data_IF_871391276813
#
_entry.id   IF_871391276813
#
_cell.length_a   1.000
_cell.length_b   1.000
_cell.length_c   1.000
_cell.angle_alpha   90.00
_cell.angle_beta   90.00
_cell.angle_gamma   90.00
#
_symmetry.space_group_name_H-M   'P 1'
#
loop_
_entity.id
_entity.type
_entity.pdbx_description
1 polymer ?
#
# COMPACT_ATOMS: atom_id res chain seq x y z
N UNK A 1 -4.57 20.42 23.37
CA UNK A 1 -4.72 19.64 21.88
C UNK A 1 -3.58 19.25 21.38
N UNK A 2 -2.51 20.32 20.98
CA UNK A 2 -1.19 20.35 20.62
C UNK A 2 -0.59 19.58 20.75
N UNK A 3 0.24 19.66 22.29
CA UNK A 3 0.94 18.54 23.09
C UNK A 3 0.74 17.26 23.13
N UNK A 4 -0.59 16.49 22.46
CA UNK A 4 -0.95 15.39 22.56
C UNK A 4 -0.18 14.77 21.48
N UNK A 5 -0.55 15.89 19.86
CA UNK A 5 -0.51 15.62 18.65
C UNK A 5 1.44 15.65 17.95
N UNK A 6 1.55 16.50 18.93
CA UNK A 6 3.12 16.73 18.54
C UNK A 6 3.81 15.08 19.41
N UNK A 7 3.37 14.95 21.31
CA UNK A 7 3.70 13.26 21.28
C UNK A 7 3.47 12.26 20.77
N UNK A 8 2.51 12.12 19.85
CA UNK A 8 2.35 10.89 18.69
C UNK A 8 2.95 10.69 17.89
N UNK A 9 3.57 12.07 17.39
CA UNK A 9 4.70 12.10 16.63
C UNK A 9 5.61 11.70 16.92
N UNK A 10 6.35 12.16 17.57
CA UNK A 10 7.69 11.79 18.36
C UNK A 10 7.67 10.43 18.81
N UNK A 11 6.38 9.58 19.20
CA UNK A 11 6.49 8.28 19.32
C UNK A 11 6.93 7.59 18.27
N UNK A 12 5.90 7.75 17.33
CA UNK A 12 5.94 6.81 16.19
C UNK A 12 7.55 6.84 15.55
N UNK A 13 8.22 8.25 15.54
CA UNK A 13 9.18 8.16 14.98
C UNK A 13 10.73 7.62 15.61
N UNK A 14 10.18 7.29 16.61
CA UNK A 14 11.24 6.07 17.76
C UNK A 14 11.17 4.64 17.83
N UNK A 15 9.81 4.11 17.81
CA UNK A 15 9.01 3.17 17.33
C UNK A 15 8.59 2.56 16.44
N UNK A 16 8.68 3.37 14.69
CA UNK A 16 8.83 2.91 14.08
C UNK A 16 9.89 2.82 13.33
N UNK A 17 10.35 2.09 12.42
CA UNK A 17 11.53 2.46 11.33
C UNK A 17 11.55 1.46 10.29
N UNK A 18 12.40 1.73 9.14
CA UNK A 18 12.72 1.22 8.17
C UNK A 18 13.61 -0.02 8.15
N UNK A 19 13.79 -1.13 8.31
CA UNK A 19 14.76 -2.13 8.16
C UNK A 19 15.39 -3.07 6.79
N UNK A 20 16.66 -3.26 6.81
CA UNK A 20 17.03 -4.04 5.56
C UNK A 20 16.51 -5.28 5.82
N UNK A 21 16.23 -6.09 4.56
CA UNK A 21 15.76 -7.40 5.31
C UNK A 21 16.81 -8.43 4.52
N UNK A 22 18.24 -8.06 4.65
CA UNK A 22 19.26 -8.59 4.57
C UNK A 22 19.75 -9.13 6.46
N UNK A 23 19.39 -10.23 6.85
CA UNK A 23 19.98 -10.15 8.73
C UNK A 23 21.37 -10.24 8.26
N UNK A 24 22.11 -10.10 7.75
CA UNK A 24 23.81 -9.53 7.96
C UNK A 24 23.71 -8.25 8.13
N UNK A 25 23.11 -7.54 7.58
CA UNK A 25 23.29 -6.55 7.51
C UNK A 25 22.26 -5.72 8.14
N UNK A 26 21.58 -6.10 8.97
CA UNK A 26 20.43 -5.41 9.60
C UNK A 26 20.25 -3.66 10.09
N UNK A 27 20.75 -2.89 8.80
CA UNK A 27 20.68 -1.35 8.83
C UNK A 27 19.11 -1.06 8.85
N UNK A 28 19.26 0.12 10.09
CA UNK A 28 17.83 0.79 9.94
C UNK A 28 17.84 2.16 9.54
N UNK A 29 16.80 2.63 9.35
CA UNK A 29 16.41 4.05 8.53
C UNK A 29 15.34 4.54 9.30
N UNK A 30 15.12 5.92 9.43
CA UNK A 30 13.81 6.41 9.85
C UNK A 30 12.87 6.57 9.17
N UNK A 31 11.37 6.06 9.44
CA UNK A 31 9.91 6.54 8.28
C UNK A 31 10.21 7.56 7.77
N UNK A 32 10.40 8.68 8.00
CA UNK A 32 10.65 10.36 7.54
C UNK A 32 11.42 10.02 6.25
N UNK A 33 12.45 8.88 6.18
CA UNK A 33 13.22 8.87 5.07
C UNK A 33 12.82 8.05 3.64
N UNK A 34 13.24 8.83 2.58
CA UNK A 34 12.59 7.81 1.16
C UNK A 34 13.65 7.11 0.65
N UNK A 35 13.26 5.61 1.07
CA UNK A 35 13.83 5.02 0.67
C UNK A 35 13.21 4.01 0.00
N UNK A 36 13.92 3.08 -0.98
CA UNK A 36 13.65 1.80 -1.54
C UNK A 36 14.96 0.96 -1.60
N UNK A 37 15.83 1.09 -1.23
CA UNK A 37 17.36 -0.01 -0.91
C UNK A 37 18.11 0.58 0.36
N UNK A 38 18.86 -0.45 0.80
CA UNK A 38 19.64 0.12 1.94
C UNK A 38 20.82 0.31 1.22
N UNK A 39 21.28 1.73 1.88
CA UNK A 39 22.66 1.88 1.86
C UNK A 39 23.86 1.79 2.07
N UNK A 40 23.66 0.39 2.44
CA UNK A 40 24.89 -0.22 2.90
C UNK A 40 25.18 -1.36 2.10
N UNK A 41 24.13 -2.22 1.98
CA UNK A 41 24.34 -3.45 0.47
C UNK A 41 23.34 -3.34 -0.23
N UNK A 42 22.36 -2.38 -0.38
CA UNK A 42 21.60 -2.49 -1.95
C UNK A 42 20.34 -2.83 -1.98
N UNK A 43 20.55 -4.20 -0.88
CA UNK A 43 18.82 -5.28 -0.18
C UNK A 43 17.62 -3.83 -0.28
N UNK A 44 16.64 -4.74 -0.80
CA UNK A 44 15.11 -4.17 -0.04
C UNK A 44 14.99 -3.88 1.10
N UNK A 45 14.28 -2.82 1.70
CA UNK A 45 13.89 -2.62 3.13
C UNK A 45 12.68 -3.14 3.67
N UNK A 46 12.47 -3.05 4.64
CA UNK A 46 10.59 -3.05 5.09
C UNK A 46 10.51 -2.45 6.08
N UNK A 47 9.21 -2.65 6.54
CA UNK A 47 8.54 -1.67 8.00
C UNK A 47 8.76 -2.43 9.64
N UNK A 48 9.62 -1.98 10.24
CA UNK A 48 9.44 -2.60 11.19
C UNK A 48 9.13 -1.96 12.43
N UNK A 49 8.56 -2.80 13.24
CA UNK A 49 7.66 -1.83 14.25
C UNK A 49 8.25 -2.66 15.78
N UNK A 50 8.83 -1.25 16.95
CA UNK A 50 9.11 -1.95 18.20
C UNK A 50 8.16 -2.08 18.65
N UNK A 51 7.43 -3.23 19.03
CA UNK A 51 6.36 -3.63 19.55
C UNK A 51 6.59 -3.74 21.22
N UNK A 52 7.68 -3.43 21.61
CA UNK A 52 7.69 -2.83 23.07
C UNK A 52 7.51 -1.82 23.25
N UNK A 53 7.50 -0.37 22.31
CA UNK A 53 7.19 0.60 22.89
C UNK A 53 6.18 0.93 22.08
N UNK A 54 5.15 0.01 21.50
CA UNK A 54 3.74 0.36 20.23
C UNK A 54 2.73 -0.25 21.36
N UNK A 55 1.55 0.12 21.33
CA UNK A 55 0.05 -0.27 22.05
C UNK A 55 -0.77 -1.47 21.10
N UNK A 56 -0.26 -2.68 20.79
CA UNK A 56 -0.94 -3.16 19.74
C UNK A 56 -1.75 -3.60 20.28
N UNK A 57 -3.80 -3.82 19.63
CA UNK A 57 -4.96 -4.12 20.23
C UNK A 57 -4.56 -5.69 21.17
N UNK A 58 -4.97 -6.32 22.58
CA UNK A 58 -4.88 -6.58 23.39
C UNK A 58 -5.39 -8.44 22.58
N UNK A 59 -6.68 -7.73 21.93
CA UNK A 59 -7.29 -8.92 20.95
C UNK A 59 -7.63 -8.49 19.68
N UNK A 60 -7.39 -9.67 18.57
CA UNK A 60 -7.71 -8.68 17.00
C UNK A 60 -9.10 -8.47 17.39
N UNK A 61 -10.44 -8.98 18.07
CA UNK A 61 -11.74 -8.78 18.01
C UNK A 61 -11.90 -7.37 18.37
N UNK A 62 -11.09 -6.42 18.92
CA UNK A 62 -11.14 -5.11 19.04
C UNK A 62 -11.64 -4.15 18.24
N UNK A 63 -10.97 -5.12 17.03
CA UNK A 63 -11.06 -4.24 15.33
C UNK A 63 -12.25 -4.64 15.00
N UNK A 64 -13.10 -5.58 15.13
CA UNK A 64 -14.11 -5.78 14.45
C UNK A 64 -15.18 -4.39 14.77
N UNK A 65 -15.33 -3.48 16.24
CA UNK A 65 -15.61 -2.21 16.48
C UNK A 65 -15.65 -1.19 15.80
N UNK A 66 -14.64 -1.09 14.87
CA UNK A 66 -14.22 0.29 14.27
C UNK A 66 -14.98 0.17 12.61
N UNK A 67 -15.60 -1.20 12.84
CA UNK A 67 -16.89 -0.99 12.27
C UNK A 67 -18.30 0.19 12.01
N UNK A 68 -18.26 -0.02 13.35
CA UNK A 68 -19.59 0.88 13.89
C UNK A 68 -19.36 2.87 13.63
N UNK A 69 -17.41 2.64 13.69
CA UNK A 69 -17.09 4.30 13.25
C UNK A 69 -16.83 4.53 12.39
N UNK A 70 -17.67 3.61 10.86
CA UNK A 70 -17.04 4.40 9.75
C UNK A 70 -17.55 5.92 9.05
N UNK A 71 -18.30 6.31 10.15
CA UNK A 71 -18.09 7.91 9.60
C UNK A 71 -16.53 8.83 9.99
N UNK A 72 -15.80 7.85 10.79
CA UNK A 72 -14.47 8.63 10.57
C UNK A 72 -13.90 8.40 9.61
N UNK A 73 -12.68 8.93 8.83
CA UNK A 73 -12.13 8.73 7.84
C UNK A 73 -11.16 7.45 8.30
N UNK A 74 -10.73 7.43 9.36
CA UNK A 74 -9.22 6.27 10.00
C UNK A 74 -10.25 4.84 9.69
N UNK A 75 -11.60 5.05 10.29
CA UNK A 75 -12.30 4.04 10.29
C UNK A 75 -13.07 3.13 8.97
N UNK A 76 -13.44 4.20 7.98
CA UNK A 76 -14.14 3.89 7.22
C UNK A 76 -13.20 2.99 5.71
N UNK A 77 -11.69 3.86 5.95
CA UNK A 77 -10.91 2.89 5.05
C UNK A 77 -10.75 1.27 5.83
N UNK A 78 -10.44 0.60 4.41
CA UNK A 78 -10.44 -1.22 5.18
C UNK A 78 -8.91 -1.13 5.22
N UNK A 79 -8.11 -0.55 5.27
CA UNK A 79 -6.87 -0.74 5.17
C UNK A 79 -6.07 0.47 6.71
N UNK A 80 -6.92 1.58 6.87
CA UNK A 80 -6.55 2.40 8.06
C UNK A 80 -7.55 1.86 9.16
N UNK A 81 -8.62 1.17 9.04
CA UNK A 81 -9.18 0.57 10.45
C UNK A 81 -8.49 -0.22 11.23
N UNK A 82 -6.62 -0.57 10.61
CA UNK A 82 -6.57 -1.41 11.39
C UNK A 82 -5.11 -1.21 11.74
N UNK A 83 -5.10 0.46 12.49
CA UNK A 83 -3.96 1.59 12.09
C UNK A 83 -3.36 1.07 13.42
N UNK A 84 -3.76 0.82 14.45
CA UNK A 84 -2.99 -0.25 15.73
C UNK A 84 -1.55 -1.18 15.25
N UNK A 85 -2.13 -1.25 14.15
CA UNK A 85 -1.02 -3.50 13.68
C UNK A 85 -0.17 -2.24 12.69
N UNK A 86 -0.28 -1.37 11.90
CA UNK A 86 0.24 -0.76 10.88
C UNK A 86 0.48 0.87 11.53
N UNK A 87 1.47 1.51 12.61
CA UNK A 87 0.97 2.87 13.21
C UNK A 87 2.23 3.44 12.57
N UNK A 88 2.42 3.18 11.36
CA UNK A 88 3.88 4.28 10.92
C UNK A 88 3.51 5.50 10.30
N UNK A 89 1.80 6.05 10.30
CA UNK A 89 1.50 7.01 10.35
C UNK A 89 0.71 7.56 11.14
N UNK A 90 1.21 9.01 11.72
CA UNK A 90 0.19 9.78 12.87
C UNK A 90 -1.59 9.68 12.64
N UNK A 91 -2.47 9.40 12.77
CA UNK A 91 -3.85 8.98 13.10
C UNK A 91 -4.24 10.32 12.21
N UNK A 92 -3.80 11.46 12.32
CA UNK A 92 -5.21 12.74 11.51
C UNK A 92 -3.75 12.86 10.49
N UNK A 93 -3.16 12.03 9.82
CA UNK A 93 -2.81 12.45 8.57
C UNK A 93 -2.21 11.55 7.83
N UNK A 94 -3.25 10.04 7.94
CA UNK A 94 -3.38 8.99 6.80
C UNK A 94 -4.71 9.89 6.09
N UNK A 95 -4.14 9.35 5.01
CA UNK A 95 -4.86 9.54 3.27
C UNK A 95 -6.10 8.56 3.25
N UNK A 96 -6.95 8.75 2.88
CA UNK A 96 -8.16 7.41 2.21
C UNK A 96 -8.65 8.10 1.54
N UNK A 97 -9.48 7.15 0.56
CA UNK A 97 -10.83 7.09 -0.43
C UNK A 97 -11.45 6.26 -0.30
N UNK A 98 -11.30 5.46 0.77
CA UNK A 98 -12.48 4.28 1.03
C UNK A 98 -12.14 2.85 0.80
N UNK A 99 -10.69 2.79 0.30
CA UNK A 99 -10.39 1.62 -0.19
C UNK A 99 -10.57 0.44 0.78
N UNK A 100 -10.34 -1.18 0.40
CA UNK A 100 -10.55 -1.81 1.52
C UNK A 100 -11.67 -2.74 2.01
N UNK A 101 -13.10 -1.92 0.96
CA UNK A 101 -14.45 -2.27 1.41
C UNK A 101 -14.45 -3.08 0.28
N UNK A 102 -14.02 -4.48 0.71
CA UNK A 102 -13.79 -5.83 -0.14
C UNK A 102 -14.44 -6.77 0.21
N UNK A 103 -15.02 -7.94 0.06
CA UNK A 103 -15.78 -8.95 -0.11
C UNK A 103 -15.16 -10.41 0.16
N UNK A 104 -14.99 -11.00 1.24
CA UNK A 104 -14.24 -12.41 1.21
C UNK A 104 -16.20 -13.07 1.09
N UNK A 105 -15.97 -14.07 0.28
CA UNK A 105 -17.29 -14.66 -0.25
C UNK A 105 -17.25 -15.81 -0.56
N UNK A 106 -17.86 -16.80 0.37
CA UNK A 106 -17.86 -18.34 0.07
C UNK A 106 -18.42 -18.68 -1.10
N UNK A 107 -17.64 -19.40 -2.19
CA UNK A 107 -17.52 -20.00 -3.24
C UNK A 107 -18.04 -21.47 -3.38
N UNK A 108 -19.05 -21.67 -2.93
CA UNK A 108 -19.39 -23.12 -3.25
C UNK A 108 -19.26 -24.01 -4.59
N UNK A 109 -19.93 -23.40 -5.39
CA UNK A 109 -19.80 -23.73 -6.74
C UNK A 109 -18.67 -23.91 -7.19
N UNK A 110 -17.60 -23.21 -6.84
CA UNK A 110 -15.95 -23.13 -7.67
C UNK A 110 -15.45 -24.28 -6.56
N UNK A 111 -15.95 -24.44 -5.26
CA UNK A 111 -15.50 -25.54 -4.25
C UNK A 111 -15.67 -26.94 -4.84
N UNK A 112 -16.83 -27.29 -5.32
CA UNK A 112 -17.53 -28.74 -5.80
C UNK A 112 -16.04 -28.77 -7.33
N UNK A 113 -16.26 -27.71 -8.30
CA UNK A 113 -15.25 -27.93 -9.25
C UNK A 113 -13.99 -28.02 -9.04
N UNK A 114 -13.17 -27.37 -8.00
CA UNK A 114 -12.15 -28.23 -7.52
C UNK A 114 -12.05 -28.89 -6.81
N UNK A 115 -12.84 -29.79 -6.56
CA UNK A 115 -12.52 -31.30 -5.73
C UNK A 115 -12.51 -30.51 -4.24
N UNK A 116 -12.97 -29.78 -3.67
CA UNK A 116 -13.29 -29.26 -1.72
C UNK A 116 -14.66 -29.38 -2.25
N UNK A 117 -15.28 -29.72 -0.18
CA UNK A 117 -16.46 -29.54 0.05
C UNK A 117 -16.68 -28.00 -0.11
N UNK A 118 -18.03 -28.16 -0.02
CA UNK A 118 -18.89 -26.65 0.42
C UNK A 118 -18.50 -26.07 1.42
N UNK A 119 -18.57 -24.88 1.63
CA UNK A 119 -17.91 -24.01 2.73
C UNK A 119 -16.48 -23.77 3.17
N UNK A 120 -15.52 -25.03 2.23
CA UNK A 120 -13.82 -24.69 2.29
C UNK A 120 -13.55 -23.68 1.20
N UNK A 121 -14.28 -23.16 0.41
CA UNK A 121 -13.49 -22.03 -0.29
C UNK A 121 -13.66 -20.85 -0.57
N UNK A 122 -13.10 -19.50 -0.43
CA UNK A 122 -13.75 -18.04 -0.07
C UNK A 122 -12.30 -17.37 -1.49
N UNK A 123 -13.08 -16.33 -1.76
CA UNK A 123 -12.52 -15.50 -2.88
C UNK A 123 -12.65 -14.17 -2.34
N UNK A 124 -11.66 -13.32 -1.96
CA UNK A 124 -11.66 -11.90 -1.63
C UNK A 124 -11.33 -11.38 -2.77
N UNK A 125 -12.51 -10.60 -3.22
CA UNK A 125 -12.48 -9.77 -4.29
C UNK A 125 -12.26 -8.12 -4.15
N UNK A 126 -10.88 -8.21 -4.20
CA UNK A 126 -10.18 -7.26 -4.18
C UNK A 126 -10.36 -5.93 -5.36
N UNK A 127 -11.17 -6.75 -6.53
CA UNK A 127 -11.62 -6.17 -7.78
C UNK A 127 -12.43 -5.01 -7.27
N UNK A 128 -12.89 -5.32 -6.21
CA UNK A 128 -13.95 -4.22 -5.67
C UNK A 128 -13.64 -3.02 -5.09
N UNK A 129 -12.09 -2.75 -5.22
CA UNK A 129 -11.48 -1.34 -4.88
C UNK A 129 -11.99 0.08 -5.54
N UNK A 130 -11.63 1.28 -4.89
CA UNK A 130 -12.10 2.07 -6.04
C UNK A 130 -11.42 2.58 -7.39
N UNK A 131 -10.44 1.56 -7.54
CA UNK A 131 -9.68 1.60 -8.98
C UNK A 131 -9.90 0.62 -9.31
N UNK A 132 -10.83 -0.42 -9.09
CA UNK A 132 -10.95 -1.52 -9.62
C UNK A 132 -9.52 -3.02 -9.32
N UNK A 133 -9.00 -2.22 -8.37
CA UNK A 133 -7.79 -3.40 -7.99
C UNK A 133 -7.18 -3.12 -6.64
N UNK A 134 -6.51 -4.45 -6.03
CA UNK A 134 -6.11 -4.40 -4.47
C UNK A 134 -4.56 -3.41 -4.45
N UNK A 135 -4.10 -2.55 -5.54
CA UNK A 135 -3.02 -2.23 -5.56
C UNK A 135 -3.78 -0.81 -4.50
N UNK A 136 -5.14 -0.51 -4.77
CA UNK A 136 -5.31 0.98 -3.94
C UNK A 136 -4.94 0.60 -2.25
N UNK A 137 -5.03 -0.65 -1.97
CA UNK A 137 -4.42 -0.89 -0.44
C UNK A 137 -2.85 -0.48 -0.36
N UNK A 138 -2.56 -0.83 -1.04
CA UNK A 138 -0.50 -0.46 -1.06
C UNK A 138 -0.54 1.17 -1.36
N UNK A 139 -1.35 1.85 -2.11
CA UNK A 139 -1.64 3.04 -2.58
C UNK A 139 -1.99 3.96 -1.48
N UNK A 140 -3.13 3.44 -0.49
CA UNK A 140 -3.41 4.55 0.84
C UNK A 140 -2.13 4.49 1.83
N UNK A 141 -1.71 3.99 2.08
CA UNK A 141 -0.48 3.50 2.84
C UNK A 141 0.94 4.07 1.92
N UNK A 142 1.50 4.29 1.01
CA UNK A 142 2.55 4.74 0.03
C UNK A 142 2.21 6.08 -0.03
N UNK A 143 0.62 6.43 -0.52
CA UNK A 143 0.83 8.03 -0.69
C UNK A 143 0.28 8.89 0.59
N UNK A 144 -0.19 8.13 1.90
CA UNK A 144 0.53 9.15 2.82
C UNK A 144 1.67 9.23 3.46
N UNK A 145 2.60 8.07 3.26
CA UNK A 145 3.97 8.19 3.47
C UNK A 145 4.34 9.70 2.43
N UNK A 146 4.45 9.57 1.01
CA UNK A 146 4.18 10.58 0.45
C UNK A 146 4.07 11.82 0.77
N UNK A 147 2.61 12.24 1.08
CA UNK A 147 2.43 13.03 1.80
C UNK A 147 2.97 13.67 3.27
N UNK A 148 3.52 12.65 4.14
CA UNK A 148 3.91 12.83 5.47
C UNK A 148 5.99 13.66 5.20
N UNK A 149 6.38 12.73 4.20
CA UNK A 149 7.82 13.36 3.70
C UNK A 149 7.67 14.91 2.53
N UNK A 150 6.15 15.48 2.59
CA UNK A 150 6.05 16.23 2.33
C UNK A 150 5.86 16.16 0.52
N UNK A 151 5.73 15.17 -0.03
CA UNK A 151 5.99 14.87 -1.54
C UNK A 151 5.01 16.20 -2.16
N UNK A 152 5.25 16.54 -3.25
CA UNK A 152 4.07 17.41 -4.21
C UNK A 152 3.78 16.45 -5.20
N UNK A 153 4.57 15.34 -5.89
CA UNK A 153 4.66 14.83 -7.13
C UNK A 153 4.60 13.47 -6.69
N UNK A 154 4.16 12.51 -7.18
CA UNK A 154 3.85 11.09 -7.03
C UNK A 154 4.03 10.37 -8.37
N UNK A 155 5.28 9.76 -8.89
CA UNK A 155 5.20 9.22 -9.89
C UNK A 155 5.15 7.19 -9.95
N UNK A 156 4.66 6.55 -10.95
CA UNK A 156 5.45 4.98 -11.01
C UNK A 156 5.86 4.93 -12.80
N UNK A 157 6.51 4.09 -13.10
CA UNK A 157 6.44 3.47 -14.15
C UNK A 157 5.93 2.35 -14.67
N UNK A 158 4.86 2.22 -15.01
CA UNK A 158 3.81 1.52 -15.34
C UNK A 158 2.63 1.54 -15.85
N UNK A 159 1.76 1.22 -16.70
CA UNK A 159 0.87 1.03 -17.85
C UNK A 159 -0.45 0.40 -17.38
N UNK A 160 -0.97 0.36 -16.33
CA UNK A 160 -2.11 -0.78 -15.46
C UNK A 160 -2.14 -0.29 -13.74
N UNK A 161 -2.48 -1.32 -13.07
CA UNK A 161 -3.52 -1.36 -12.25
C UNK A 161 -2.38 0.14 -11.16
N UNK A 162 -1.38 -0.03 -11.20
CA UNK A 162 -0.84 0.44 -9.93
C UNK A 162 -1.02 2.35 -10.53
N UNK A 163 -0.73 2.75 -11.75
CA UNK A 163 -0.96 3.95 -12.63
C UNK A 163 -2.39 4.48 -11.92
N UNK A 164 -3.26 3.75 -12.28
CA UNK A 164 -4.48 3.84 -12.05
C UNK A 164 -4.84 4.31 -10.96
N UNK A 165 -4.30 3.65 -9.86
CA UNK A 165 -4.59 3.78 -8.48
C UNK A 165 -3.75 5.41 -8.18
N UNK A 166 -2.80 5.38 -8.58
CA UNK A 166 -1.98 6.08 -8.65
C UNK A 166 -2.35 7.81 -8.70
N UNK A 167 -3.00 7.61 -9.73
CA UNK A 167 -3.54 8.67 -10.86
C UNK A 167 -5.04 8.72 -10.32
N UNK A 168 -5.68 7.99 -9.27
CA UNK A 168 -6.64 8.19 -8.63
C UNK A 168 -6.42 8.98 -6.91
N UNK A 169 -5.57 8.61 -6.41
CA UNK A 169 -5.54 9.31 -5.06
C UNK A 169 -4.75 10.84 -5.33
N UNK A 170 -4.12 10.81 -6.82
CA UNK A 170 -3.47 12.52 -7.13
C UNK A 170 -5.17 13.15 -7.51
N UNK A 171 -5.84 12.28 -7.99
CA UNK A 171 -6.79 13.53 -8.68
C UNK A 171 -8.22 13.60 -7.45
N UNK A 172 -8.43 12.56 -6.47
CA UNK A 172 -9.21 12.62 -5.40
C UNK A 172 -8.77 13.35 -4.30
N UNK A 173 -7.61 13.21 -3.83
CA UNK A 173 -7.24 14.28 -2.75
C UNK A 173 -6.67 15.64 -3.04
N UNK A 174 -6.23 15.78 -4.11
CA UNK A 174 -5.79 17.18 -4.85
C UNK A 174 -4.15 17.13 -4.28
N UNK A 175 -3.84 16.47 -3.41
CA UNK A 175 -2.52 16.63 -2.58
C UNK A 175 -1.09 16.46 -3.40
N UNK A 176 -1.22 15.94 -5.04
CA UNK A 176 -0.08 15.51 -5.33
C UNK A 176 -0.55 15.65 -6.68
N UNK A 177 0.67 16.26 -7.60
CA UNK A 177 0.34 15.58 -8.95
C UNK A 177 1.15 14.28 -9.71
N UNK A 178 0.42 13.22 -10.36
CA UNK A 178 0.22 12.17 -10.62
C UNK A 178 1.00 12.32 -11.87
N UNK A 179 2.64 11.64 -12.06
CA UNK A 179 3.22 11.66 -13.20
C UNK A 179 3.61 9.81 -13.84
N UNK A 180 3.12 9.31 -14.63
CA UNK A 180 2.70 7.97 -15.41
C UNK A 180 4.26 8.11 -16.13
N UNK A 181 5.12 7.23 -16.11
CA UNK A 181 6.08 7.29 -16.99
C UNK A 181 5.70 5.63 -18.04
N UNK A 182 5.88 5.77 -18.99
CA UNK A 182 5.66 4.83 -20.10
C UNK A 182 7.03 4.42 -20.97
N UNK A 183 7.27 3.64 -21.26
CA UNK A 183 8.68 3.00 -22.23
C UNK A 183 7.78 3.25 -23.73
N UNK A 184 8.68 3.07 -24.91
CA UNK A 184 8.47 3.03 -26.21
C UNK A 184 7.67 1.81 -26.67
N UNK A 185 6.87 1.57 -27.24
CA UNK A 185 6.27 0.55 -27.75
C UNK A 185 5.56 -0.35 -26.69
N UNK A 186 5.14 -0.22 -25.34
CA UNK A 186 4.35 -1.04 -24.57
C UNK A 186 3.49 -0.18 -23.81
N UNK A 187 2.48 0.02 -24.78
CA UNK A 187 1.60 0.99 -24.56
C UNK A 187 0.13 0.08 -24.71
N UNK A 188 -0.28 -0.37 -23.54
CA UNK A 188 -1.58 -1.03 -23.54
C UNK A 188 -2.81 0.26 -23.04
N UNK A 189 -3.34 1.00 -23.96
CA UNK A 189 -4.15 2.29 -23.88
C UNK A 189 -5.45 2.41 -23.01
N UNK A 190 -6.05 0.80 -23.41
CA UNK A 190 -6.85 -0.05 -22.38
C UNK A 190 -6.57 0.13 -20.66
N UNK A 191 -5.34 0.03 -20.45
CA UNK A 191 -4.93 -0.15 -19.06
C UNK A 191 -4.66 1.21 -18.99
N UNK A 192 -4.15 2.64 -19.44
CA UNK A 192 -3.53 3.28 -19.20
C UNK A 192 -4.81 4.55 -19.64
N UNK A 193 -5.82 4.12 -19.75
CA UNK A 193 -6.93 5.20 -19.81
C UNK A 193 -7.83 5.47 -19.03
N UNK A 194 -7.91 5.05 -17.10
CA UNK A 194 -7.93 5.22 -16.55
C UNK A 194 -6.74 6.29 -15.80
N UNK A 195 -5.81 6.11 -15.96
CA UNK A 195 -4.86 7.02 -15.50
C UNK A 195 -5.03 8.47 -16.08
N UNK A 196 -4.96 8.73 -17.41
CA UNK A 196 -5.43 9.47 -18.45
C UNK A 196 -6.83 10.47 -17.85
N UNK A 197 -7.77 9.80 -17.77
CA UNK A 197 -9.03 10.07 -17.31
C UNK A 197 -9.11 11.14 -15.65
N UNK A 198 -8.42 10.02 -14.72
CA UNK A 198 -7.48 10.79 -13.50
C UNK A 198 -6.54 12.12 -14.14
N UNK A 199 -6.56 12.31 -15.09
CA UNK A 199 -5.89 13.78 -15.52
C UNK A 199 -4.16 13.51 -15.32
N UNK A 200 -3.38 12.16 -14.86
CA UNK A 200 -2.48 12.08 -14.63
C UNK A 200 -1.45 12.76 -16.23
N UNK A 201 0.16 13.16 -15.65
CA UNK A 201 0.98 13.62 -16.86
C UNK A 201 1.43 12.39 -16.96
N UNK A 202 1.06 11.92 -18.21
CA UNK A 202 1.88 10.81 -19.04
C UNK A 202 2.66 11.33 -20.12
N UNK A 203 4.28 10.79 -19.28
CA UNK A 203 5.78 10.96 -20.40
C UNK A 203 6.10 9.90 -21.04
N UNK A 204 5.78 9.62 -22.08
CA UNK A 204 6.86 8.46 -22.87
C UNK A 204 8.41 8.51 -22.58
N UNK A 205 8.76 7.96 -22.34
CA UNK A 205 10.80 7.75 -22.48
C UNK A 205 10.82 6.73 -23.29
N UNK A 206 11.88 7.43 -24.59
CA UNK A 206 12.29 6.79 -25.57
C UNK A 206 13.65 5.97 -25.22
N UNK A 207 13.61 4.18 -25.16
CA UNK A 207 14.53 3.58 -24.59
C UNK A 207 13.93 2.27 -23.45
N UNK A 208 14.40 1.34 -23.25
CA UNK A 208 13.52 0.44 -22.87
C UNK A 208 13.17 0.83 -21.62
N UNK A 209 12.77 -0.09 -20.60
CA UNK A 209 11.86 0.47 -19.34
C UNK A 209 13.04 0.52 -18.51
N UNK A 210 14.31 -0.07 -18.15
CA UNK A 210 14.91 0.39 -17.32
C UNK A 210 15.84 1.45 -17.33
N UNK A 211 16.34 1.81 -18.39
CA UNK A 211 16.85 3.06 -18.62
C UNK A 211 16.33 4.43 -18.63
N UNK A 212 14.76 3.95 -18.84
CA UNK A 212 14.03 4.85 -18.17
C UNK A 212 13.43 4.76 -16.81
N UNK A 213 13.86 4.06 -15.82
CA UNK A 213 13.78 3.47 -14.34
C UNK A 213 15.06 4.54 -13.99
N UNK A 214 16.13 4.26 -14.57
CA UNK A 214 17.03 4.83 -13.82
C UNK A 214 16.90 6.54 -14.20
N UNK A 215 16.61 6.90 -15.08
CA UNK A 215 16.60 8.61 -15.52
C UNK A 215 15.76 8.90 -14.69
N UNK A 216 14.45 7.95 -14.20
CA UNK A 216 13.18 8.95 -13.34
C UNK A 216 13.83 8.93 -11.69
N UNK A 217 14.65 7.74 -11.13
CA UNK A 217 15.38 7.75 -10.11
C UNK A 217 16.77 8.84 -9.64
N UNK A 218 17.28 9.36 -10.56
CA UNK A 218 18.06 10.28 -10.85
C UNK A 218 16.93 11.69 -10.71
N UNK A 219 16.52 11.80 -11.59
CA UNK A 219 15.73 13.14 -11.19
C UNK A 219 14.67 13.44 -10.59
N UNK A 220 14.14 12.13 -9.65
CA UNK A 220 12.97 12.08 -9.01
C UNK A 220 13.82 12.82 -7.14
N UNK A 221 14.89 12.63 -7.24
CA UNK A 221 15.52 13.21 -5.89
C UNK A 221 15.52 14.68 -6.41
N UNK A 222 15.65 14.94 -7.59
CA UNK A 222 15.95 16.82 -7.78
C UNK A 222 14.62 17.39 -7.94
N UNK A 223 13.71 17.10 -8.04
CA UNK A 223 12.54 17.29 -8.57
C UNK A 223 11.58 16.76 -7.35
N UNK A 224 11.66 16.44 -6.61
CA UNK A 224 11.16 15.97 -5.06
C UNK A 224 10.00 15.05 -5.54
N UNK A 225 10.60 14.13 -6.38
CA UNK A 225 8.86 13.01 -7.13
C UNK A 225 8.79 11.45 -5.98
N UNK A 226 8.10 11.92 -5.73
CA UNK A 226 7.54 10.34 -4.67
C UNK A 226 7.88 9.00 -5.67
N UNK A 227 8.39 8.24 -5.62
CA UNK A 227 8.66 7.08 -6.52
C UNK A 227 7.11 5.66 -5.84
N UNK A 228 6.36 5.72 -6.26
CA UNK A 228 5.45 4.60 -6.00
C UNK A 228 5.14 3.40 -6.08
N UNK A 229 6.53 2.73 -7.24
CA UNK A 229 6.64 1.44 -7.55
C UNK A 229 6.69 0.36 -6.47
N UNK A 230 7.07 -0.82 -6.74
CA UNK A 230 6.40 -2.05 -5.61
C UNK A 230 7.79 -2.21 -4.81
N UNK A 231 8.81 -1.71 -4.90
CA UNK A 231 9.75 -2.12 -4.28
C UNK A 231 9.53 -0.76 -2.88
N UNK A 232 8.77 -0.06 -2.90
CA UNK A 232 8.24 1.02 -2.23
C UNK A 232 7.40 -0.10 -0.72
N UNK A 233 8.61 -0.05 0.68
CA UNK A 233 8.13 -0.94 1.50
C UNK A 233 6.97 -0.13 2.17
N UNK A 234 5.90 1.19 2.03
CA UNK A 234 4.95 1.21 2.46
C UNK A 234 3.96 0.78 1.83
N UNK A 235 4.41 0.35 0.57
CA UNK A 235 3.08 -0.39 -0.55
C UNK A 235 2.65 -2.12 0.37
N UNK A 236 3.51 -2.55 1.23
CA UNK A 236 3.60 -3.72 1.81
C UNK A 236 2.41 -3.60 3.01
N UNK A 237 2.59 -2.79 3.63
CA UNK A 237 2.23 -1.79 5.02
C UNK A 237 0.46 -1.90 4.70
N UNK A 238 0.20 -1.39 3.59
CA UNK A 238 -1.02 -1.41 2.60
C UNK A 238 -1.54 -2.64 2.35
N UNK A 239 -1.08 -3.25 1.92
CA UNK A 239 -1.19 -4.62 0.98
C UNK A 239 -1.49 -5.69 1.79
N UNK A 240 -1.07 -5.99 3.43
CA UNK A 240 -0.75 -6.73 4.77
C UNK A 240 -2.37 -6.84 4.93
N UNK A 241 -3.10 -5.87 4.89
CA UNK A 241 -4.37 -5.48 5.30
C UNK A 241 -5.32 -5.84 4.90
N UNK A 242 -5.29 -6.33 3.90
CA UNK A 242 -6.09 -8.00 3.10
C UNK A 242 -5.94 -8.89 3.81
N UNK A 243 -5.09 -9.41 4.05
CA UNK A 243 -4.76 -10.34 4.98
C UNK A 243 -5.94 -10.73 6.24
N UNK A 244 -5.43 -9.17 7.18
CA UNK A 244 -6.26 -8.59 8.04
C UNK A 244 -7.88 -8.74 8.21
N UNK A 245 -7.94 -8.47 6.99
CA UNK A 245 -9.86 -8.46 6.51
C UNK A 245 -10.20 -9.82 5.99
N UNK A 246 -9.63 -10.59 5.47
CA UNK A 246 -9.46 -12.10 5.19
C UNK A 246 -9.46 -12.58 6.54
N UNK A 247 -8.78 -12.97 7.54
CA UNK A 247 -8.96 -13.25 9.05
C UNK A 247 -10.33 -12.79 9.84
N UNK A 248 -10.51 -11.62 9.82
CA UNK A 248 -11.79 -10.90 10.02
C UNK A 248 -12.81 -11.54 9.96
N UNK A 249 -13.34 -11.57 8.56
CA UNK A 249 -14.14 -12.22 7.97
C UNK A 249 -14.29 -13.85 8.55
N UNK A 250 -13.17 -14.22 8.66
CA UNK A 250 -13.24 -15.64 8.91
C UNK A 250 -12.95 -15.98 10.83
N UNK A 251 -13.39 -14.82 11.51
CA UNK A 251 -13.30 -14.39 12.66
C UNK A 251 -11.89 -14.97 13.48
N UNK A 252 -11.39 -14.39 12.70
CA UNK A 252 -9.67 -14.40 13.14
C UNK A 252 -9.34 -16.49 13.25
N UNK A 253 -9.81 -17.06 12.72
CA UNK A 253 -9.78 -18.45 12.41
C UNK A 253 -8.44 -18.60 10.92
N UNK A 254 -7.93 -18.47 11.19
CA UNK A 254 -6.50 -18.81 10.44
C UNK A 254 -6.85 -20.40 9.13
N UNK A 255 -6.99 -19.96 8.08
CA UNK A 255 -6.93 -20.59 6.80
C UNK A 255 -6.03 -21.64 6.95
N UNK A 256 -6.36 -22.83 6.11
CA UNK A 256 -5.06 -24.05 5.94
C UNK A 256 -4.06 -23.11 4.12
N UNK A 257 -5.18 -22.65 3.85
CA UNK A 257 -4.32 -22.59 2.39
C UNK A 257 -4.63 -21.04 1.91
N UNK A 258 -3.72 -20.30 1.62
CA UNK A 258 -3.75 -19.15 0.75
C UNK A 258 -3.23 -18.88 -0.32
N UNK A 259 -4.10 -18.85 -1.48
CA UNK A 259 -3.65 -18.87 -3.01
C UNK A 259 -3.96 -17.32 -3.60
N UNK A 260 -2.46 -17.12 -4.00
CA UNK A 260 -2.44 -15.35 -4.46
C UNK A 260 -1.40 -15.58 -6.13
N UNK A 261 -2.42 -15.06 -6.35
CA UNK A 261 -1.72 -15.15 -8.54
C UNK A 261 -0.27 -14.41 -7.96
N UNK A 262 0.52 -14.97 -8.37
CA UNK A 262 2.56 -14.95 -8.81
C UNK A 262 2.87 -13.64 -9.39
N UNK A 263 1.64 -12.69 -10.23
CA UNK A 263 1.84 -11.69 -10.68
C UNK A 263 3.54 -10.67 -10.10
N UNK A 264 2.81 -9.80 -9.29
CA UNK A 264 3.54 -8.94 -8.37
C UNK A 264 3.85 -9.68 -7.13
N UNK A 265 5.19 -10.66 -6.64
CA UNK A 265 5.25 -11.01 -5.91
C UNK A 265 5.36 -10.74 -4.34
N UNK A 266 5.54 -9.23 -4.29
CA UNK A 266 5.28 -8.34 -3.17
C UNK A 266 3.63 -8.79 -2.81
N UNK A 267 2.91 -8.75 -3.09
CA UNK A 267 1.91 -8.94 -2.76
C UNK A 267 1.87 -10.58 -2.02
N UNK A 268 2.48 -11.72 -2.66
CA UNK A 268 2.81 -12.81 -1.87
C UNK A 268 3.72 -12.68 -0.03
N UNK A 269 4.62 -11.54 0.14
CA UNK A 269 5.36 -10.86 0.89
C UNK A 269 4.83 -10.01 1.92
N UNK A 270 3.64 -9.09 1.22
CA UNK A 270 2.64 -8.63 2.01
C UNK A 270 1.58 -9.28 2.64
#
# INVERSE_FOLDING_TARGET
>A
MTTSIAQQDVSIKESVFQRCLNIDCGATYGVSEVRTKCSNCGDLLDVAYDWSRLEPPRKLTELESHWSKRHEPLRFSGVWRFHELLPFAPAHRVITVGEGQTLLQQADFVSRYVGLRPGQLYLQYEGMNPSGSFKDNGMCAAFTHACMVGAKRAACASTGNTSASLAMYCAVTQLMKAIIFIGSGKISYGKLSQALEYGALTVQIAGDFDDAMARVQEISKELGIYLVNSVNPFRLEGQKTVMFRVLEALRWEVPDWIVVPGGNLGNSSA
#
